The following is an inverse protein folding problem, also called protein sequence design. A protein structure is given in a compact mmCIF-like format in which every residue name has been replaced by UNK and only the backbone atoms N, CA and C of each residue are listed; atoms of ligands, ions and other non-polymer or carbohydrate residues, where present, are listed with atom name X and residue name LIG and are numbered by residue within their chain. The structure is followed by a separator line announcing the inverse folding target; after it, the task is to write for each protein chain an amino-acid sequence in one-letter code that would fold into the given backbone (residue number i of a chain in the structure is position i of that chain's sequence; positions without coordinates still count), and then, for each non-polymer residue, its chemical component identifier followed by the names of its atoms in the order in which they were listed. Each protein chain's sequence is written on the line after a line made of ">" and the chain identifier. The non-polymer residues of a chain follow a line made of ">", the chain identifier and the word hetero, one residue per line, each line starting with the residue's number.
data_IF_873371182773
#
_entry.id   IF_873371182773
#
_cell.length_a   1.000
_cell.length_b   1.000
_cell.length_c   1.000
_cell.angle_alpha   90.00
_cell.angle_beta   90.00
_cell.angle_gamma   90.00
#
_symmetry.space_group_name_H-M   'P 1'
#
loop_
_entity.id
_entity.type
_entity.pdbx_description
1 polymer ?
#
# COMPACT_ATOMS: atom_id res chain seq x y z
N UNK A 1 7.95 -12.20 8.83
CA UNK A 1 6.96 -11.01 9.17
C UNK A 1 6.16 -11.17 8.28
N UNK A 2 4.94 -10.84 8.80
CA UNK A 2 3.89 -10.94 8.06
C UNK A 2 3.39 -9.79 7.20
N UNK A 3 2.63 -9.74 6.13
CA UNK A 3 2.99 -8.94 4.92
C UNK A 3 1.80 -7.87 5.13
N UNK A 4 1.99 -7.03 5.46
CA UNK A 4 0.90 -5.62 5.75
C UNK A 4 0.25 -5.45 4.69
N UNK A 5 -1.32 -5.45 4.72
CA UNK A 5 -2.25 -5.53 3.39
C UNK A 5 -2.52 -4.54 2.55
N UNK A 6 -2.85 -4.29 1.34
CA UNK A 6 -3.23 -3.01 0.77
C UNK A 6 -4.54 -2.86 1.06
N UNK A 7 -4.42 -1.62 1.00
CA UNK A 7 -6.22 -1.16 1.42
C UNK A 7 -6.79 -0.72 0.00
N UNK A 8 -8.13 -1.36 0.44
CA UNK A 8 -8.96 -1.41 -0.48
C UNK A 8 -9.20 0.21 -1.50
N UNK A 9 -9.30 -0.16 -2.78
CA UNK A 9 -9.75 1.46 -3.43
C UNK A 9 -10.78 2.21 -3.04
N UNK A 10 -11.05 3.25 -2.68
CA UNK A 10 -12.28 3.91 -2.39
C UNK A 10 -13.35 3.48 -3.60
N UNK A 11 -14.88 3.54 -3.29
CA UNK A 11 -15.49 3.49 -4.50
C UNK A 11 -16.00 4.28 -4.42
N UNK A 12 -16.01 4.49 -6.18
CA UNK A 12 -15.91 5.99 -6.75
C UNK A 12 -17.47 6.65 -6.34
N UNK A 13 -17.40 7.86 -6.58
CA UNK A 13 -18.84 8.60 -6.70
C UNK A 13 -19.78 8.80 -7.71
N UNK A 14 -20.99 8.91 -7.66
CA UNK A 14 -21.82 8.49 -8.75
C UNK A 14 -21.50 9.71 -9.99
N UNK A 15 -21.66 9.84 -11.14
CA UNK A 15 -21.52 10.59 -11.94
C UNK A 15 -22.20 12.43 -11.45
N UNK A 16 -23.40 11.87 -11.33
CA UNK A 16 -24.18 13.24 -11.12
C UNK A 16 -23.30 13.57 -9.38
N UNK A 17 -22.55 13.27 -8.87
CA UNK A 17 -22.25 13.80 -7.66
C UNK A 17 -21.75 14.83 -7.77
N UNK A 18 -21.65 16.02 -6.55
CA UNK A 18 -21.53 17.54 -6.48
C UNK A 18 -19.85 17.04 -6.56
N UNK A 19 -19.49 18.86 -6.76
CA UNK A 19 -17.88 18.75 -7.28
C UNK A 19 -17.04 18.79 -6.21
N UNK A 20 -17.95 18.87 -4.91
CA UNK A 20 -17.05 18.59 -3.70
C UNK A 20 -16.94 17.20 -3.55
N UNK A 21 -17.88 16.46 -3.51
CA UNK A 21 -17.33 15.20 -3.45
C UNK A 21 -16.54 14.48 -4.40
N UNK A 22 -16.52 15.18 -5.86
CA UNK A 22 -16.09 14.42 -6.61
C UNK A 22 -14.34 15.11 -6.01
N UNK A 23 -14.11 16.32 -5.17
CA UNK A 23 -12.65 16.42 -5.39
C UNK A 23 -12.34 15.97 -3.91
N UNK A 24 -13.28 15.60 -2.91
CA UNK A 24 -12.93 14.84 -1.38
C UNK A 24 -12.39 13.05 -1.87
N UNK A 25 -13.25 12.86 -2.95
CA UNK A 25 -12.81 11.23 -3.68
C UNK A 25 -10.96 11.31 -3.96
N UNK A 26 -10.81 12.28 -4.74
CA UNK A 26 -9.92 12.50 -5.39
C UNK A 26 -8.19 12.63 -4.37
N UNK A 27 -8.55 12.96 -3.62
CA UNK A 27 -7.99 13.48 -2.59
C UNK A 27 -7.64 11.97 -1.47
N UNK A 28 -8.96 11.27 -1.24
CA UNK A 28 -8.95 10.06 -0.32
C UNK A 28 -8.27 9.31 -1.43
N UNK A 29 -8.30 8.77 -2.47
CA UNK A 29 -7.71 7.97 -4.06
C UNK A 29 -6.03 8.19 -3.33
N UNK A 30 -6.28 9.42 -3.67
CA UNK A 30 -4.78 10.30 -3.64
C UNK A 30 -3.63 9.46 -2.13
N UNK A 31 -4.34 9.65 -1.37
CA UNK A 31 -4.01 8.95 -0.10
C UNK A 31 -3.88 7.24 -0.39
N UNK A 32 -4.94 6.79 -0.33
CA UNK A 32 -5.05 5.36 -0.43
C UNK A 32 -3.77 4.77 -1.36
N UNK A 33 -3.37 5.56 -2.37
CA UNK A 33 -2.58 5.18 -3.49
C UNK A 33 -1.30 5.62 -2.85
N UNK A 34 -1.10 6.06 -2.16
CA UNK A 34 0.34 6.65 -1.30
C UNK A 34 0.58 6.02 -0.10
N UNK A 35 -0.26 5.47 0.46
CA UNK A 35 -0.20 4.36 1.64
C UNK A 35 0.09 2.93 1.22
N UNK A 36 -0.50 2.74 0.08
CA UNK A 36 -0.40 1.19 -0.45
C UNK A 36 0.95 1.02 -1.19
N UNK A 37 1.47 2.31 -1.13
CA UNK A 37 2.85 2.29 -1.84
C UNK A 37 4.20 2.46 -1.09
N UNK A 38 4.02 2.93 0.32
CA UNK A 38 4.64 2.86 1.29
C UNK A 38 4.20 1.26 2.08
N UNK A 39 3.29 0.77 1.94
CA UNK A 39 2.85 -0.89 2.49
C UNK A 39 4.17 -1.51 1.72
N UNK A 40 3.53 -1.72 0.03
CA UNK A 40 4.63 -2.23 -1.07
C UNK A 40 5.80 -2.12 -0.38
N UNK A 41 6.43 -1.10 -0.47
CA UNK A 41 8.16 -0.75 -0.12
C UNK A 41 8.80 -1.51 1.13
N UNK A 42 7.64 -1.45 2.10
CA UNK A 42 7.97 -2.09 3.32
C UNK A 42 7.50 -3.90 3.71
N UNK A 43 6.96 -4.20 2.85
CA UNK A 43 6.80 -5.42 2.44
C UNK A 43 8.16 -6.07 1.51
N UNK A 44 8.51 -5.17 0.38
CA UNK A 44 9.42 -5.38 -0.12
C UNK A 44 10.70 -5.94 0.41
N UNK A 45 11.35 -4.41 1.31
CA UNK A 45 12.19 -4.82 2.01
C UNK A 45 12.23 -5.41 3.19
N UNK A 46 11.45 -6.20 3.80
CA UNK A 46 10.78 -6.84 4.53
C UNK A 46 11.36 -8.57 4.03
N UNK A 47 11.31 -8.91 2.90
CA UNK A 47 11.16 -10.02 1.39
C UNK A 47 12.79 -9.93 1.47
N UNK A 48 13.52 -8.97 1.38
CA UNK A 48 15.18 -8.76 0.99
C UNK A 48 15.43 -9.29 2.37
N UNK A 49 14.79 -9.02 3.48
CA UNK A 49 15.97 -8.92 4.82
C UNK A 49 15.46 -10.36 4.61
N UNK A 50 14.46 -11.40 4.97
CA UNK A 50 14.17 -12.34 5.31
C UNK A 50 15.15 -13.67 4.29
N UNK A 51 15.60 -13.01 3.25
CA UNK A 51 15.68 -13.61 2.38
C UNK A 51 18.08 -13.67 2.85
N UNK A 52 17.88 -12.90 3.19
CA UNK A 52 19.57 -12.21 3.95
C UNK A 52 19.79 -13.04 4.85
N UNK A 53 18.49 -13.24 5.95
CA UNK A 53 18.54 -14.00 7.02
C UNK A 53 18.67 -15.10 7.01
N UNK A 54 18.05 -15.58 5.95
CA UNK A 54 18.15 -17.21 6.03
C UNK A 54 19.73 -17.61 4.81
N UNK A 55 20.57 -16.92 4.28
CA UNK A 55 21.57 -17.05 3.74
C UNK A 55 22.86 -17.06 4.68
N UNK A 56 22.89 -16.02 5.49
CA UNK A 56 23.40 -15.70 6.46
C UNK A 56 23.23 -16.69 7.28
N UNK A 57 22.39 -17.61 7.94
CA UNK A 57 21.77 -18.78 8.63
C UNK A 57 22.72 -20.02 8.08
N UNK A 58 22.48 -19.89 6.99
CA UNK A 58 23.27 -21.27 6.64
C UNK A 58 24.69 -20.96 6.39
N UNK A 59 25.23 -19.95 6.20
CA UNK A 59 26.56 -20.05 6.32
C UNK A 59 26.91 -20.25 7.60
N UNK A 60 26.81 -20.42 8.83
CA UNK A 60 26.95 -20.75 9.81
C UNK A 60 27.36 -22.60 9.78
#
# INVERSE_FOLDING_TARGET
>A
MAKLKMLKRPKAPKASASIAVKENYLKKLAAVKKENSRRASINRKSEELSKKIAKAVQSF
#
